data_IF_096680618036
#
_entry.id   IF_096680618036
#
_cell.length_a   1.000
_cell.length_b   1.000
_cell.length_c   1.000
_cell.angle_alpha   90.00
_cell.angle_beta   90.00
_cell.angle_gamma   90.00
#
_symmetry.space_group_name_H-M   'P 1'
#
loop_
_entity.id
_entity.type
_entity.pdbx_description
1 polymer ?
#
# COMPACT_ATOMS: atom_id res chain seq x y z
N UNK A 1 -23.13 15.90 14.85
CA UNK A 1 -21.70 15.39 14.32
C UNK A 1 -20.62 16.09 15.01
N UNK A 2 -20.53 15.91 16.23
CA UNK A 2 -19.57 16.52 17.32
C UNK A 2 -18.47 15.78 18.01
N UNK A 3 -17.29 16.09 17.41
CA UNK A 3 -16.57 15.79 18.44
C UNK A 3 -14.90 15.15 17.51
N UNK A 4 -13.88 15.84 17.41
CA UNK A 4 -12.66 16.32 17.66
C UNK A 4 -12.03 15.29 16.36
N UNK A 5 -11.77 16.19 15.14
CA UNK A 5 -10.51 15.98 13.91
C UNK A 5 -8.98 15.93 15.01
N UNK A 6 -8.56 15.44 15.10
CA UNK A 6 -7.47 15.34 16.36
C UNK A 6 -6.49 16.31 16.17
N UNK A 7 -6.21 16.94 15.27
CA UNK A 7 -5.13 17.80 14.95
C UNK A 7 -5.98 19.25 15.06
N UNK A 8 -7.30 19.68 15.36
CA UNK A 8 -7.74 20.52 15.65
C UNK A 8 -7.93 20.67 16.98
N UNK A 9 -8.21 19.87 17.93
CA UNK A 9 -8.46 19.40 19.45
C UNK A 9 -7.07 20.00 19.72
N UNK A 10 -6.11 19.44 19.23
CA UNK A 10 -4.54 19.96 19.59
C UNK A 10 -4.20 21.32 19.39
N UNK A 11 -4.76 22.06 18.27
CA UNK A 11 -4.86 23.71 18.04
C UNK A 11 -5.23 24.51 18.80
N UNK A 12 -6.29 24.16 19.89
CA UNK A 12 -6.67 24.73 21.47
C UNK A 12 -5.48 25.66 22.21
N UNK A 13 -5.58 26.68 22.55
CA UNK A 13 -4.44 27.47 22.65
C UNK A 13 -3.66 26.85 23.88
N UNK A 14 -2.92 26.13 24.33
CA UNK A 14 -2.01 25.85 25.27
C UNK A 14 -1.14 25.37 24.87
N UNK A 15 -0.39 25.28 23.75
CA UNK A 15 1.33 24.96 23.41
C UNK A 15 0.91 24.72 21.53
N UNK A 16 1.95 25.69 21.13
CA UNK A 16 2.12 26.28 19.57
C UNK A 16 2.88 24.83 19.24
N UNK A 17 1.96 23.72 18.58
CA UNK A 17 2.93 22.48 17.95
C UNK A 17 3.22 23.25 17.30
N UNK A 18 4.23 22.42 16.28
CA UNK A 18 5.27 22.56 15.16
C UNK A 18 4.86 22.79 13.87
N UNK A 19 4.74 23.64 12.96
CA UNK A 19 3.83 23.49 11.52
C UNK A 19 2.23 24.41 11.61
N UNK A 20 1.70 24.73 13.36
CA UNK A 20 0.73 25.32 13.37
C UNK A 20 0.54 26.58 12.43
N UNK A 21 1.30 27.51 11.82
CA UNK A 21 0.84 28.84 11.08
C UNK A 21 0.90 28.06 9.51
N UNK A 22 1.96 27.44 9.06
CA UNK A 22 1.90 26.72 7.78
C UNK A 22 0.24 25.82 7.98
N UNK A 23 0.06 25.12 8.89
CA UNK A 23 -1.66 24.72 8.77
C UNK A 23 -2.28 26.12 8.57
N UNK A 24 -2.65 26.96 9.11
CA UNK A 24 -3.22 28.03 9.08
C UNK A 24 -3.45 28.42 7.81
N UNK A 25 -1.82 28.64 7.09
CA UNK A 25 -1.84 29.41 5.80
C UNK A 25 -2.23 28.72 4.55
N UNK A 26 -1.81 26.78 4.98
CA UNK A 26 -3.00 26.54 3.96
C UNK A 26 -3.72 25.77 4.22
N UNK A 27 -4.72 26.33 5.05
CA UNK A 27 -6.68 26.34 5.42
C UNK A 27 -6.82 27.11 4.53
N UNK A 28 -6.72 28.35 4.96
CA UNK A 28 -6.92 29.46 3.73
C UNK A 28 -5.94 29.38 2.61
N UNK A 29 -4.87 28.82 1.66
CA UNK A 29 -4.85 28.60 0.77
C UNK A 29 -6.24 27.76 -0.05
N UNK A 30 -6.38 26.59 0.18
CA UNK A 30 -7.08 25.65 0.23
C UNK A 30 -8.63 26.02 -0.13
N UNK A 31 -9.05 26.70 0.71
CA UNK A 31 -10.31 27.74 0.54
C UNK A 31 -10.59 28.55 -0.23
N UNK A 32 -9.06 29.16 -0.47
CA UNK A 32 -9.44 30.19 -2.01
C UNK A 32 -8.96 29.74 -2.93
N UNK A 33 -9.25 28.14 -3.04
CA UNK A 33 -9.11 27.33 -4.61
C UNK A 33 -7.62 27.35 -4.59
N UNK A 34 -6.64 27.19 -3.83
CA UNK A 34 -5.23 27.13 -4.28
C UNK A 34 -4.84 26.19 -5.54
N UNK A 35 -3.57 26.49 -6.25
CA UNK A 35 -3.06 25.10 -6.75
C UNK A 35 -1.65 24.19 -6.48
N UNK A 36 -1.97 23.47 -6.62
CA UNK A 36 -0.67 22.60 -5.55
C UNK A 36 1.07 22.76 -5.85
N UNK A 37 1.08 23.89 -6.52
CA UNK A 37 2.06 24.35 -6.27
C UNK A 37 2.43 25.68 -5.06
N UNK A 38 0.86 26.67 -5.23
CA UNK A 38 0.80 27.43 -4.17
C UNK A 38 0.63 26.45 -2.64
N UNK A 39 0.12 25.31 -2.61
CA UNK A 39 0.20 24.57 -1.15
C UNK A 39 1.34 24.19 -1.22
N UNK A 40 2.12 22.82 -2.17
CA UNK A 40 3.98 23.01 -1.62
C UNK A 40 4.50 24.68 -1.44
N UNK A 41 4.14 25.34 -1.90
CA UNK A 41 5.05 26.98 -1.41
C UNK A 41 5.06 27.22 0.56
N UNK A 42 3.27 26.94 0.47
CA UNK A 42 3.49 27.24 2.13
C UNK A 42 4.04 26.06 2.85
N UNK A 43 4.84 24.51 2.37
CA UNK A 43 5.23 23.72 3.30
C UNK A 43 6.65 24.15 3.12
N UNK A 44 7.34 24.99 2.40
CA UNK A 44 8.64 25.28 1.63
C UNK A 44 9.69 25.40 3.04
N UNK A 45 9.15 26.02 3.71
CA UNK A 45 9.84 26.70 5.28
C UNK A 45 9.58 25.92 6.18
N UNK A 46 8.95 24.75 5.84
CA UNK A 46 8.87 23.98 7.54
C UNK A 46 10.33 23.14 7.82
N UNK A 47 10.42 22.78 9.14
CA UNK A 47 11.85 21.95 9.28
C UNK A 47 11.37 20.71 9.46
N UNK A 48 12.78 20.02 9.14
CA UNK A 48 12.94 18.28 8.85
C UNK A 48 13.50 17.80 10.35
N UNK A 49 12.08 17.67 11.25
CA UNK A 49 12.48 16.66 12.70
C UNK A 49 13.65 16.19 12.66
N UNK A 50 13.74 15.35 11.42
CA UNK A 50 14.38 13.50 10.78
C UNK A 50 15.94 14.75 10.81
N UNK A 51 16.19 15.50 10.85
CA UNK A 51 17.64 16.45 10.33
C UNK A 51 18.26 16.85 11.62
N UNK A 52 17.27 17.44 12.99
CA UNK A 52 17.68 17.89 13.95
C UNK A 52 18.44 17.06 14.65
N UNK A 53 18.08 15.43 14.86
CA UNK A 53 18.54 14.75 15.98
C UNK A 53 19.43 13.93 16.03
N UNK A 54 20.24 13.41 14.73
CA UNK A 54 21.66 12.47 14.53
C UNK A 54 22.51 12.94 13.44
N UNK A 55 23.60 12.53 13.53
CA UNK A 55 24.65 12.57 12.34
C UNK A 55 24.37 11.31 11.70
N UNK A 56 23.89 10.06 12.08
CA UNK A 56 23.31 8.97 11.60
C UNK A 56 22.08 8.90 10.73
N UNK A 57 20.96 9.86 10.54
CA UNK A 57 19.99 10.38 10.27
C UNK A 57 20.54 11.26 8.60
N UNK A 58 21.07 11.05 8.20
CA UNK A 58 21.79 11.92 7.11
C UNK A 58 21.10 11.48 5.70
N UNK A 59 20.90 10.18 5.68
CA UNK A 59 19.94 10.01 4.59
C UNK A 59 18.28 9.93 4.09
N UNK A 60 17.86 10.47 5.67
CA UNK A 60 16.29 10.58 5.53
C UNK A 60 16.13 11.97 4.22
N UNK A 61 15.25 11.19 3.37
CA UNK A 61 15.04 11.71 2.32
C UNK A 61 13.42 12.56 2.10
N UNK A 62 13.21 12.36 3.14
CA UNK A 62 11.78 12.44 3.34
C UNK A 62 11.66 13.51 4.83
N UNK A 63 10.45 14.87 4.43
CA UNK A 63 10.01 15.45 5.86
C UNK A 63 8.50 14.71 6.08
N UNK A 64 9.12 14.48 7.78
CA UNK A 64 7.70 13.79 8.31
C UNK A 64 6.64 15.15 8.73
N UNK A 65 7.23 16.25 8.97
CA UNK A 65 6.66 17.47 9.42
C UNK A 65 5.36 18.13 8.59
N UNK A 66 6.00 18.47 6.92
CA UNK A 66 5.72 18.46 5.67
C UNK A 66 4.11 17.58 5.73
N UNK A 67 4.76 16.28 5.56
CA UNK A 67 3.46 15.26 5.45
C UNK A 67 2.49 15.55 6.40
N UNK A 68 2.38 15.64 7.74
CA UNK A 68 1.79 15.46 8.62
C UNK A 68 1.06 17.45 8.40
N UNK A 69 1.43 18.06 8.23
CA UNK A 69 0.76 19.18 8.46
C UNK A 69 -0.17 19.67 6.89
N UNK A 70 0.26 18.61 5.78
CA UNK A 70 -0.24 18.65 4.55
C UNK A 70 -1.78 17.62 4.67
N UNK A 71 -1.17 16.72 4.84
CA UNK A 71 -2.33 15.44 5.05
C UNK A 71 -3.73 15.87 6.43
N UNK A 72 -3.00 16.40 7.35
CA UNK A 72 -3.89 16.52 8.26
C UNK A 72 -4.99 18.10 7.89
N UNK A 73 -4.58 18.91 7.24
CA UNK A 73 -5.07 20.04 7.19
C UNK A 73 -5.73 19.46 5.72
N UNK A 74 -5.50 19.06 4.97
CA UNK A 74 -6.59 19.01 3.37
C UNK A 74 -7.32 17.60 4.00
N UNK A 75 -6.94 16.43 4.84
CA UNK A 75 -8.35 15.25 4.90
C UNK A 75 -9.13 16.49 6.35
N UNK A 76 -8.95 17.44 6.73
CA UNK A 76 -9.78 17.72 7.62
C UNK A 76 -10.99 18.70 6.93
N UNK A 77 -10.01 19.71 5.98
CA UNK A 77 -11.25 20.23 4.98
C UNK A 77 -12.04 19.88 4.15
N UNK A 78 -11.51 18.33 3.93
CA UNK A 78 -12.40 17.07 2.90
C UNK A 78 -13.10 16.31 4.05
N UNK A 79 -13.28 16.44 5.59
CA UNK A 79 -14.21 15.26 5.98
C UNK A 79 -15.82 15.70 6.03
N UNK A 80 -16.09 16.49 5.61
CA UNK A 80 -17.49 16.47 5.38
C UNK A 80 -18.17 15.21 4.64
N UNK A 81 -17.27 14.55 3.69
CA UNK A 81 -17.78 12.96 3.36
C UNK A 81 -16.78 12.16 2.33
N UNK A 82 -16.85 11.08 2.46
CA UNK A 82 -15.81 10.47 1.59
C UNK A 82 -16.11 11.06 0.04
N UNK A 83 -16.85 10.98 -0.15
CA UNK A 83 -16.77 11.86 -1.68
C UNK A 83 -15.81 13.21 -1.34
N UNK A 84 -15.95 14.43 -0.70
CA UNK A 84 -14.90 15.31 -0.47
C UNK A 84 -13.48 15.10 -0.10
N UNK A 85 -13.32 14.15 0.53
CA UNK A 85 -12.07 13.73 1.08
C UNK A 85 -11.16 12.96 -0.44
N UNK A 86 -12.19 12.21 -1.28
CA UNK A 86 -11.64 11.77 -2.41
C UNK A 86 -11.44 12.52 -3.45
N UNK A 87 -11.91 13.69 -3.27
CA UNK A 87 -12.03 15.34 -4.32
C UNK A 87 -11.19 16.10 -4.04
N UNK A 88 -10.37 16.26 -2.54
CA UNK A 88 -8.96 16.54 -2.11
C UNK A 88 -8.32 15.81 -2.39
N UNK A 89 -8.12 14.72 -2.14
CA UNK A 89 -6.89 13.10 -2.77
C UNK A 89 -6.57 14.04 -4.18
N UNK A 90 -7.25 13.78 -5.13
CA UNK A 90 -7.46 14.09 -6.39
C UNK A 90 -6.77 15.17 -6.71
N UNK A 91 -7.50 16.45 -5.86
CA UNK A 91 -7.03 17.47 -6.60
C UNK A 91 -5.70 18.25 -5.97
N UNK A 92 -5.40 17.11 -5.03
CA UNK A 92 -3.73 17.80 -4.28
C UNK A 92 -2.68 16.68 -4.64
N UNK A 93 -3.20 15.67 -5.60
CA UNK A 93 -2.66 14.13 -6.18
C UNK A 93 -0.76 14.21 -5.91
N UNK A 94 -0.79 15.71 -7.23
CA UNK A 94 0.67 16.00 -7.56
C UNK A 94 1.22 16.15 -6.22
N UNK A 95 0.73 17.11 -5.48
CA UNK A 95 1.51 16.76 -3.99
C UNK A 95 1.60 16.08 -3.31
N UNK A 96 1.02 14.81 -3.15
CA UNK A 96 0.97 13.68 -2.53
C UNK A 96 2.20 12.80 -2.99
N UNK A 97 2.26 13.22 -4.76
CA UNK A 97 3.38 12.17 -4.67
C UNK A 97 4.87 12.79 -4.55
N UNK A 98 5.00 14.12 -4.59
CA UNK A 98 6.08 14.57 -4.30
C UNK A 98 6.31 14.37 -2.86
N UNK A 99 5.25 14.45 -1.47
CA UNK A 99 5.43 14.32 -0.48
C UNK A 99 5.87 13.13 0.04
N UNK A 100 5.01 11.76 -0.68
CA UNK A 100 5.61 10.57 -0.75
C UNK A 100 6.51 9.49 -1.62
N UNK A 101 7.59 10.41 -2.24
CA UNK A 101 8.21 9.89 -2.69
C UNK A 101 8.94 8.55 -1.95
N UNK A 102 9.25 8.49 -1.07
CA UNK A 102 9.89 7.06 0.06
C UNK A 102 9.06 6.17 0.57
N UNK A 103 9.04 5.03 0.93
CA UNK A 103 8.37 4.07 1.25
C UNK A 103 8.12 4.26 2.51
N UNK A 104 9.19 4.81 3.90
CA UNK A 104 8.97 5.94 5.02
C UNK A 104 7.95 6.82 4.96
N UNK A 105 8.12 7.70 3.94
CA UNK A 105 7.13 8.91 3.47
C UNK A 105 5.74 8.52 3.29
N UNK A 106 5.76 7.30 2.59
CA UNK A 106 3.88 6.63 2.35
C UNK A 106 3.42 6.22 3.69
N UNK A 107 4.38 5.68 4.49
CA UNK A 107 3.90 5.09 5.45
C UNK A 107 3.21 6.69 6.49
N UNK A 108 4.27 7.06 6.38
CA UNK A 108 4.26 8.65 7.06
C UNK A 108 2.54 9.60 6.99
N UNK A 109 2.26 9.12 5.40
CA UNK A 109 1.14 9.23 4.54
C UNK A 109 -0.37 8.46 5.71
N UNK A 110 0.07 7.51 5.51
CA UNK A 110 -0.70 6.33 5.87
C UNK A 110 -1.12 6.40 7.57
N UNK A 111 0.09 6.62 8.37
CA UNK A 111 -0.21 7.12 9.94
C UNK A 111 -0.61 8.40 10.14
N UNK A 112 -0.65 9.34 9.05
CA UNK A 112 -1.39 10.91 9.31
C UNK A 112 -3.22 10.12 8.93
N UNK A 113 -3.36 9.34 8.08
CA UNK A 113 -5.03 9.64 7.33
C UNK A 113 -5.34 8.74 9.32
N UNK A 114 -4.77 7.26 9.49
CA UNK A 114 -5.18 6.59 10.45
C UNK A 114 -5.42 7.62 11.56
N UNK A 115 -4.33 8.33 11.98
CA UNK A 115 -4.49 9.38 13.23
C UNK A 115 -5.43 10.19 13.40
N UNK A 116 -6.07 10.53 12.09
CA UNK A 116 -7.20 11.64 11.78
C UNK A 116 -8.13 10.81 12.13
N UNK A 117 -8.53 9.61 11.26
CA UNK A 117 -9.71 8.85 10.86
C UNK A 117 -9.80 7.44 11.93
N UNK A 118 -8.97 7.66 13.06
CA UNK A 118 -8.62 5.55 13.76
C UNK A 118 -10.22 5.68 14.44
N UNK A 119 -10.84 6.72 14.78
CA UNK A 119 -12.17 6.30 15.37
C UNK A 119 -13.61 5.91 14.15
N UNK A 120 -13.13 6.32 12.83
CA UNK A 120 -13.84 5.71 11.64
C UNK A 120 -13.11 4.69 11.17
N UNK A 121 -13.48 3.70 11.56
CA UNK A 121 -12.29 2.46 10.67
C UNK A 121 -12.77 2.06 9.15
N UNK A 122 -13.88 2.67 9.01
CA UNK A 122 -14.55 2.43 7.59
C UNK A 122 -14.00 3.81 6.66
N UNK A 123 -13.77 4.67 7.10
CA UNK A 123 -12.99 6.16 6.43
C UNK A 123 -11.49 5.49 6.09
N UNK A 124 -11.09 5.18 6.85
CA UNK A 124 -9.46 4.93 7.11
C UNK A 124 -9.52 3.49 5.82
N UNK A 125 -10.24 2.55 5.87
CA UNK A 125 -10.29 1.25 4.60
C UNK A 125 -10.70 2.38 3.18
N UNK A 126 -11.51 3.73 3.25
CA UNK A 126 -11.69 3.37 1.66
C UNK A 126 -10.38 4.43 1.52
N UNK A 127 -9.57 5.39 2.52
CA UNK A 127 -8.80 6.15 2.09
C UNK A 127 -7.42 5.53 1.62
N UNK A 128 -7.41 4.29 2.56
CA UNK A 128 -6.27 3.53 1.64
C UNK A 128 -6.27 2.78 0.79
N UNK A 129 -7.75 2.44 0.34
CA UNK A 129 -8.19 1.74 -1.18
C UNK A 129 -7.89 2.96 -2.16
N UNK A 130 -8.28 4.26 -1.53
CA UNK A 130 -8.53 5.44 -2.90
C UNK A 130 -6.71 5.37 -3.05
N UNK A 131 -5.76 5.61 -1.82
CA UNK A 131 -4.70 6.02 -2.20
C UNK A 131 -3.97 5.02 -3.19
N UNK A 132 -4.20 3.43 -2.88
CA UNK A 132 -3.63 2.70 -3.80
C UNK A 132 -3.83 2.71 -5.04
N UNK A 133 -5.37 2.64 -5.56
CA UNK A 133 -5.75 3.36 -7.16
C UNK A 133 -5.30 4.34 -7.38
N UNK A 134 -4.65 5.85 -6.79
CA UNK A 134 -4.14 6.80 -7.17
C UNK A 134 -2.23 6.35 -7.28
N UNK A 135 -1.94 5.40 -6.67
CA UNK A 135 -0.15 5.36 -6.50
C UNK A 135 0.08 6.14 -5.72
N UNK A 136 -0.42 6.53 -4.55
CA UNK A 136 0.26 7.52 -3.80
C UNK A 136 0.84 6.45 -2.90
N UNK A 137 0.43 5.60 -2.62
CA UNK A 137 0.84 4.55 -1.59
C UNK A 137 1.36 2.98 -2.40
N UNK A 138 2.27 2.53 -2.32
CA UNK A 138 2.34 0.80 -2.77
C UNK A 138 1.90 0.21 -1.54
N UNK A 139 1.35 -1.14 -1.76
CA UNK A 139 0.70 -2.66 -1.60
C UNK A 139 2.31 -2.70 -0.31
N UNK A 140 3.43 -3.19 -0.46
CA UNK A 140 4.46 -2.82 0.51
C UNK A 140 4.40 -1.68 1.64
N UNK A 141 4.13 -0.53 1.51
CA UNK A 141 4.06 0.40 2.44
C UNK A 141 2.71 0.20 3.23
N UNK A 142 1.89 0.15 2.53
CA UNK A 142 0.17 -0.68 3.38
C UNK A 142 0.77 -1.49 4.33
N UNK A 143 1.27 -2.98 3.82
CA UNK A 143 1.63 -4.08 4.57
C UNK A 143 2.71 -3.62 5.90
N UNK A 144 4.07 -3.13 5.39
CA UNK A 144 4.96 -2.40 6.72
C UNK A 144 3.92 -1.93 7.36
N UNK A 145 3.13 -0.59 7.41
CA UNK A 145 2.53 -0.04 8.29
C UNK A 145 1.67 -0.90 8.90
N UNK A 146 0.77 -1.81 8.62
CA UNK A 146 -0.35 -2.17 9.43
C UNK A 146 0.51 -3.44 10.10
N UNK A 147 1.76 -3.86 10.16
CA UNK A 147 2.71 -4.44 11.35
C UNK A 147 3.37 -3.56 11.98
N UNK A 148 3.33 -2.21 11.83
CA UNK A 148 4.13 -1.55 12.89
C UNK A 148 3.67 -1.59 14.13
N UNK A 149 4.68 -0.75 14.79
CA UNK A 149 4.17 -0.78 16.43
C UNK A 149 3.04 0.45 16.47
N UNK A 150 2.95 1.16 16.22
CA UNK A 150 1.83 2.05 16.65
C UNK A 150 0.64 0.80 16.11
N UNK A 151 0.22 0.28 15.33
CA UNK A 151 -0.52 -0.37 14.96
C UNK A 151 -0.88 -1.88 15.92
N UNK A 152 0.42 -2.08 16.24
CA UNK A 152 -0.32 -3.29 17.60
C UNK A 152 -1.29 -3.79 18.35
N UNK A 153 -1.66 -2.29 18.97
CA UNK A 153 -3.08 -2.10 19.83
C UNK A 153 -3.99 -2.73 18.99
N UNK A 154 -4.11 -2.48 17.78
CA UNK A 154 -5.36 -2.30 17.17
C UNK A 154 -4.99 -3.57 16.43
N UNK A 155 -3.96 -4.34 16.30
CA UNK A 155 -3.94 -5.16 15.57
C UNK A 155 -5.21 -6.62 15.30
N UNK A 156 -5.92 -6.61 16.50
CA UNK A 156 -7.22 -7.86 16.79
C UNK A 156 -8.33 -6.89 15.94
N UNK A 157 -8.46 -5.93 15.40
CA UNK A 157 -9.60 -5.11 15.05
C UNK A 157 -9.62 -5.77 13.64
N UNK A 158 -11.13 -6.03 13.36
CA UNK A 158 -11.35 -6.66 11.93
C UNK A 158 -10.88 -5.43 10.39
N UNK A 159 -10.93 -4.64 10.68
CA UNK A 159 -10.77 -3.55 9.54
C UNK A 159 -8.90 -3.40 9.35
N UNK A 160 -8.05 -3.64 10.25
CA UNK A 160 -6.76 -3.98 9.64
C UNK A 160 -6.36 -5.42 8.50
N UNK A 161 -7.45 -6.27 9.09
CA UNK A 161 -7.39 -7.24 7.79
C UNK A 161 -8.01 -7.17 6.57
N UNK A 162 -9.07 -7.12 7.03
CA UNK A 162 -9.78 -5.85 5.67
C UNK A 162 -8.84 -5.10 5.23
N UNK A 163 -8.39 -4.60 5.26
CA UNK A 163 -7.02 -3.35 4.83
C UNK A 163 -6.08 -3.98 3.99
N UNK A 164 -5.50 -5.50 4.92
CA UNK A 164 -4.50 -5.98 4.39
C UNK A 164 -4.85 -6.96 3.08
N UNK A 165 -6.03 -7.51 3.76
CA UNK A 165 -6.61 -8.94 2.15
C UNK A 165 -7.08 -7.50 0.96
N UNK A 166 -7.66 -6.61 0.72
CA UNK A 166 -8.07 -5.62 -0.10
C UNK A 166 -6.36 -5.07 -0.72
N UNK A 167 -5.29 -4.72 -0.08
CA UNK A 167 -4.29 -4.55 -0.30
C UNK A 167 -3.87 -5.98 -1.53
N UNK A 168 -3.60 -6.95 -0.91
CA UNK A 168 -3.28 -8.30 -1.60
C UNK A 168 -4.31 -8.43 -2.87
N UNK A 169 -5.56 -8.15 -2.49
CA UNK A 169 -6.32 -8.49 -3.93
C UNK A 169 -6.03 -7.52 -4.90
N UNK A 170 -5.72 -6.07 -4.44
CA UNK A 170 -5.50 -5.33 -5.38
C UNK A 170 -4.29 -5.72 -6.19
N UNK A 171 -3.18 -5.85 -5.68
CA UNK A 171 -1.81 -6.44 -6.21
C UNK A 171 -2.53 -7.51 -6.98
N UNK A 172 -3.16 -8.39 -6.92
CA UNK A 172 -3.27 -9.97 -7.48
C UNK A 172 -4.08 -9.24 -8.53
N UNK A 173 -5.12 -8.64 -8.73
CA UNK A 173 -6.10 -8.11 -9.87
C UNK A 173 -5.32 -6.90 -10.73
N UNK A 174 -3.80 -6.36 -10.17
CA UNK A 174 -3.09 -6.14 -10.92
C UNK A 174 -2.08 -6.87 -11.67
N UNK A 175 -1.67 -7.71 -11.30
CA UNK A 175 -0.84 -8.54 -12.39
C UNK A 175 -1.71 -9.24 -12.91
N UNK A 176 -3.27 -10.44 -13.05
CA UNK A 176 -4.02 -10.81 -13.69
C UNK A 176 -4.17 -9.95 -14.78
N UNK A 177 -4.51 -8.86 -14.63
CA UNK A 177 -4.66 -7.82 -15.46
C UNK A 177 -3.78 -7.62 -16.53
N UNK A 178 -3.17 -7.07 -16.50
CA UNK A 178 -1.36 -7.01 -17.22
C UNK A 178 -1.12 -8.13 -18.00
N UNK A 179 -1.05 -9.30 -17.60
CA UNK A 179 -0.88 -10.70 -17.88
C UNK A 179 -2.19 -11.42 -18.61
N UNK A 180 -3.35 -10.57 -18.57
CA UNK A 180 -4.81 -10.81 -19.72
C UNK A 180 -4.43 -9.74 -20.99
N UNK A 181 -3.66 -8.26 -20.36
CA UNK A 181 -3.76 -7.58 -21.38
C UNK A 181 -2.31 -7.89 -22.66
N UNK A 182 -1.46 -8.82 -21.94
CA UNK A 182 0.05 -8.94 -22.66
C UNK A 182 -0.53 -10.33 -23.68
N UNK A 183 -1.12 -11.30 -23.18
CA UNK A 183 -1.48 -12.18 -23.99
C UNK A 183 -2.45 -11.76 -25.20
N UNK A 184 -3.72 -10.94 -24.96
CA UNK A 184 -4.28 -10.59 -26.06
C UNK A 184 -3.55 -9.50 -26.95
N UNK A 185 -2.72 -8.45 -26.54
CA UNK A 185 -1.66 -8.43 -27.69
C UNK A 185 -0.63 -9.09 -28.70
N UNK A 186 -0.20 -10.41 -28.02
CA UNK A 186 0.50 -11.29 -28.43
C UNK A 186 -0.04 -12.10 -28.87
N UNK A 187 -1.66 -12.46 -28.87
CA UNK A 187 -2.63 -13.13 -29.67
C UNK A 187 -2.88 -12.12 -30.79
N UNK A 188 -2.86 -10.74 -30.44
CA UNK A 188 -3.09 -9.83 -31.56
C UNK A 188 -2.36 -9.65 -32.88
N UNK A 189 -1.16 -9.70 -32.21
CA UNK A 189 0.47 -9.71 -33.55
C UNK A 189 0.45 -10.87 -33.85
N UNK A 190 0.45 -12.40 -33.92
CA UNK A 190 0.75 -13.82 -34.10
C UNK A 190 -0.87 -13.45 -35.39
N UNK A 191 -1.54 -13.00 -35.02
CA UNK A 191 -2.72 -13.26 -35.94
C UNK A 191 -2.36 -12.24 -37.70
N UNK A 192 -1.74 -10.95 -37.35
CA UNK A 192 -0.75 -10.45 -38.06
C UNK A 192 0.23 -11.06 -38.91
N UNK A 193 0.84 -11.31 -38.64
CA UNK A 193 1.71 -12.63 -39.21
C UNK A 193 1.29 -13.38 -39.93
N UNK A 194 0.38 -14.32 -39.58
CA UNK A 194 -0.19 -15.26 -39.97
C UNK A 194 -0.97 -14.90 -41.55
N UNK A 195 -1.39 -13.77 -41.24
CA UNK A 195 -2.35 -12.88 -42.38
C UNK A 195 -1.45 -12.30 -43.75
N UNK A 196 -0.53 -11.96 -43.31
CA UNK A 196 0.48 -11.56 -44.07
C UNK A 196 1.29 -12.33 -45.28
N UNK A 197 1.16 -14.12 -44.90
CA UNK A 197 1.45 -15.11 -45.42
C UNK A 197 0.58 -16.06 -46.34
N UNK A 198 -0.46 -15.48 -46.41
CA UNK A 198 -1.39 -16.08 -47.43
C UNK A 198 -2.21 -15.25 -48.00
N UNK A 199 -1.75 -13.87 -48.86
CA UNK A 199 -2.31 -12.91 -49.76
C UNK A 199 -1.08 -12.98 -50.80
N UNK A 200 -0.81 -13.87 -51.33
CA UNK A 200 -0.76 -13.74 -53.04
C UNK A 200 -1.48 -14.21 -53.95
N UNK A 201 -3.09 -13.29 -53.78
CA UNK A 201 -3.89 -13.26 -55.13
C UNK A 201 -4.59 -12.23 -54.73
N UNK A 202 -4.77 -11.48 -55.73
CA UNK A 202 -5.39 -10.10 -56.42
C UNK A 202 -6.96 -9.62 -55.66
N UNK A 203 -6.94 -8.08 -55.79
CA UNK A 203 -7.90 -7.39 -55.97
C UNK A 203 -9.21 -7.40 -54.53
N UNK A 204 -8.85 -5.82 -54.35
CA UNK A 204 -9.57 -4.74 -53.87
C UNK A 204 -10.99 -4.86 -52.79
N UNK A 205 -10.78 -3.94 -51.72
CA UNK A 205 -11.41 -3.21 -50.88
C UNK A 205 -10.64 -3.11 -49.79
N UNK A 206 -10.62 -1.50 -49.92
CA UNK A 206 -10.03 -0.78 -48.51
C UNK A 206 -10.98 -0.96 -47.55
N UNK A 207 -11.46 -1.55 -46.52
CA UNK A 207 -11.84 -0.89 -45.14
C UNK A 207 -10.79 -0.72 -43.88
N UNK A 208 -10.54 0.84 -43.70
CA UNK A 208 -9.92 0.86 -42.38
C UNK A 208 -10.53 0.32 -41.52
N UNK A 209 -10.06 -0.56 -40.19
CA UNK A 209 -10.33 -0.92 -39.15
C UNK A 209 -9.03 -0.62 -38.47
N UNK A 210 -8.72 0.97 -38.10
CA UNK A 210 -7.21 1.83 -37.49
C UNK A 210 -7.74 1.07 -35.91
N UNK A 211 -7.91 0.13 -35.55
CA UNK A 211 -7.63 -0.31 -33.62
C UNK A 211 -5.97 -0.59 -34.33
N UNK A 212 -5.75 0.54 -33.07
CA UNK A 212 -3.86 0.43 -32.66
C UNK A 212 -3.14 -0.68 -32.33
N UNK A 213 -2.68 -1.21 -33.88
CA UNK A 213 -1.65 -2.54 -33.83
C UNK A 213 -0.55 -2.17 -32.89
N UNK A 214 -0.79 -3.09 -31.61
CA UNK A 214 0.54 -3.89 -30.93
C UNK A 214 1.97 -3.68 -31.77
N UNK A 215 2.59 -3.00 -31.53
CA UNK A 215 4.17 -3.19 -32.13
C UNK A 215 5.08 -3.66 -31.38
N UNK A 216 5.76 -4.82 -31.68
CA UNK A 216 6.85 -5.52 -30.75
C UNK A 216 7.24 -5.10 -29.55
N UNK A 217 7.89 -3.74 -29.93
CA UNK A 217 8.15 -2.74 -29.14
C UNK A 217 7.16 -2.57 -27.38
N UNK A 218 6.03 -2.44 -28.32
CA UNK A 218 4.61 -2.39 -26.99
C UNK A 218 4.59 -3.73 -26.11
N UNK A 219 4.81 -4.80 -27.07
CA UNK A 219 4.41 -6.22 -26.38
C UNK A 219 5.85 -6.07 -25.56
N UNK A 220 7.08 -5.99 -25.69
CA UNK A 220 8.10 -5.76 -24.80
C UNK A 220 7.87 -5.17 -23.73
N UNK A 221 7.73 -3.89 -23.94
CA UNK A 221 7.40 -3.09 -22.44
C UNK A 221 6.09 -3.60 -21.98
N UNK A 222 5.09 -4.31 -22.07
CA UNK A 222 4.11 -4.78 -21.39
C UNK A 222 4.79 -5.77 -20.54
N UNK A 223 5.50 -6.79 -21.36
CA UNK A 223 5.94 -8.12 -21.09
C UNK A 223 7.43 -7.10 -19.21
N UNK A 224 7.88 -6.41 -20.00
CA UNK A 224 8.39 -6.09 -19.01
C UNK A 224 7.44 -4.99 -17.87
N UNK A 225 6.98 -4.28 -17.69
CA UNK A 225 5.07 -3.89 -16.65
C UNK A 225 4.55 -5.29 -15.96
N UNK A 226 4.56 -6.21 -16.26
CA UNK A 226 4.08 -7.76 -15.92
C UNK A 226 4.97 -8.03 -14.82
N UNK A 227 6.53 -8.13 -15.27
CA UNK A 227 7.91 -8.72 -14.71
C UNK A 227 7.95 -7.58 -13.64
N UNK A 228 7.75 -6.35 -13.35
CA UNK A 228 7.22 -5.68 -12.35
C UNK A 228 6.71 -5.73 -11.49
N UNK A 229 5.12 -6.14 -11.92
CA UNK A 229 3.82 -6.30 -10.89
C UNK A 229 4.47 -7.75 -10.43
N UNK A 230 5.02 -8.15 -10.95
CA UNK A 230 4.94 -9.69 -10.40
C UNK A 230 6.36 -10.14 -9.66
N UNK A 231 7.44 -9.20 -9.48
CA UNK A 231 8.29 -8.26 -8.45
C UNK A 231 7.38 -7.86 -7.18
N UNK A 232 7.03 -7.12 -7.25
CA UNK A 232 6.19 -6.23 -6.51
C UNK A 232 4.90 -7.35 -5.61
N UNK A 233 4.42 -7.89 -6.22
CA UNK A 233 3.49 -9.46 -5.58
C UNK A 233 4.23 -10.17 -5.06
N UNK A 234 5.22 -10.86 -5.27
CA UNK A 234 6.24 -11.44 -4.75
C UNK A 234 6.89 -10.95 -3.74
N UNK A 235 7.47 -9.59 -3.31
CA UNK A 235 8.16 -8.77 -2.38
C UNK A 235 6.56 -8.45 -1.15
N UNK A 236 5.58 -8.51 -1.90
CA UNK A 236 4.26 -7.75 -0.80
C UNK A 236 4.23 -9.30 0.06
N UNK A 237 4.15 -9.99 -0.51
CA UNK A 237 4.18 -11.55 0.42
C UNK A 237 5.62 -11.65 0.85
N UNK A 238 6.45 -11.48 0.62
CA UNK A 238 7.90 -11.90 1.54
C UNK A 238 7.46 -10.88 2.68
N UNK A 239 7.13 -9.50 2.49
CA UNK A 239 7.01 -8.70 3.75
C UNK A 239 5.34 -9.36 4.55
N UNK A 240 5.09 -9.59 4.35
CA UNK A 240 3.58 -10.06 4.89
C UNK A 240 4.03 -11.30 5.71
N UNK A 241 4.63 -12.46 5.24
CA UNK A 241 5.06 -13.59 6.16
C UNK A 241 5.98 -13.71 6.97
N UNK A 242 6.77 -12.86 6.45
CA UNK A 242 8.00 -12.15 7.67
C UNK A 242 7.64 -11.49 8.61
N UNK A 243 6.75 -10.49 8.59
CA UNK A 243 5.89 -10.36 9.49
C UNK A 243 5.25 -10.71 10.48
N UNK A 244 4.44 -11.58 10.24
CA UNK A 244 4.03 -12.75 11.11
C UNK A 244 4.54 -13.62 11.33
N UNK A 245 5.93 -13.40 10.96
CA UNK A 245 6.94 -14.66 11.37
C UNK A 245 7.62 -14.01 12.70
N UNK A 246 8.11 -12.97 12.33
CA UNK A 246 8.20 -11.70 13.54
C UNK A 246 7.88 -11.79 15.09
N UNK A 247 6.69 -11.22 14.40
CA UNK A 247 5.50 -10.74 15.67
C UNK A 247 5.09 -12.65 16.50
N UNK A 248 4.98 -13.16 15.65
CA UNK A 248 4.75 -14.26 16.49
C UNK A 248 5.93 -14.99 17.40
N UNK A 249 6.83 -14.78 16.71
CA UNK A 249 8.16 -15.97 17.03
C UNK A 249 8.15 -14.90 18.77
N UNK A 250 8.39 -13.28 17.95
CA UNK A 250 8.48 -12.47 19.24
C UNK A 250 7.97 -12.55 20.52
N UNK A 251 6.44 -13.07 20.11
CA UNK A 251 5.31 -13.60 21.38
C UNK A 251 6.03 -14.90 21.89
N UNK A 252 6.57 -15.65 21.54
CA UNK A 252 6.65 -17.12 21.30
C UNK A 252 7.47 -17.04 22.68
N UNK A 253 8.77 -16.61 21.90
CA UNK A 253 10.19 -16.01 22.67
C UNK A 253 10.18 -15.06 24.12
N UNK A 254 8.95 -14.57 24.01
CA UNK A 254 8.45 -13.49 25.63
C UNK A 254 7.61 -14.38 26.67
N UNK A 255 6.78 -15.44 25.93
CA UNK A 255 6.21 -16.06 26.43
C UNK A 255 6.52 -17.37 27.20
N UNK A 256 7.98 -17.86 26.54
CA UNK A 256 8.88 -18.75 27.54
C UNK A 256 9.99 -17.78 28.51
N UNK A 257 10.66 -16.85 28.18
CA UNK A 257 10.79 -15.90 29.09
C UNK A 257 10.42 -15.25 30.07
N UNK A 258 8.93 -15.22 30.02
CA UNK A 258 8.36 -15.25 31.55
C UNK A 258 7.67 -16.58 31.94
N UNK A 259 7.85 -17.50 31.75
CA UNK A 259 7.73 -18.20 31.96
C UNK A 259 5.34 -18.48 31.77
N UNK A 260 5.11 -17.86 30.88
CA UNK A 260 3.70 -17.54 30.46
C UNK A 260 3.42 -19.14 29.62
N UNK A 261 1.80 -19.07 29.82
CA UNK A 261 1.56 -20.03 28.48
C UNK A 261 0.78 -18.81 26.86
N UNK A 262 1.66 -19.24 25.89
CA UNK A 262 2.00 -18.68 25.12
C UNK A 262 0.42 -18.89 24.04
N UNK A 263 -0.30 -19.54 24.49
CA UNK A 263 -1.69 -19.85 23.95
C UNK A 263 -2.96 -19.04 24.15
N UNK A 264 -2.30 -17.54 24.28
CA UNK A 264 -3.25 -16.09 24.27
C UNK A 264 -4.58 -16.50 23.18
N UNK A 265 -5.38 -15.25 23.53
CA UNK A 265 -6.06 -15.02 22.45
C UNK A 265 -5.68 -14.07 21.46
N UNK A 266 -4.41 -13.14 21.86
CA UNK A 266 -4.10 -12.13 20.66
C UNK A 266 -3.25 -13.69 19.93
N UNK A 267 -2.33 -14.39 20.06
CA UNK A 267 -1.56 -15.83 19.54
C UNK A 267 -2.39 -16.40 18.51
N UNK A 268 -3.78 -16.93 19.10
CA UNK A 268 -4.47 -17.52 18.74
C UNK A 268 -5.22 -17.13 17.10
N UNK A 269 -5.40 -15.88 17.53
CA UNK A 269 -6.13 -15.02 16.57
C UNK A 269 -4.94 -14.39 15.13
N UNK A 270 -3.90 -14.39 15.89
CA UNK A 270 -2.84 -13.97 14.55
C UNK A 270 -2.29 -14.90 13.71
N UNK A 271 -2.44 -16.14 14.87
CA UNK A 271 -2.06 -17.48 14.01
C UNK A 271 -2.93 -17.64 12.72
N UNK A 272 -4.41 -17.65 13.42
CA UNK A 272 -5.76 -17.67 12.39
C UNK A 272 -5.55 -16.73 10.93
N UNK A 273 -4.98 -15.50 11.46
CA UNK A 273 -4.42 -14.63 10.40
C UNK A 273 -3.89 -15.06 8.95
N UNK A 274 -2.36 -15.54 10.15
CA UNK A 274 -1.41 -16.31 8.96
C UNK A 274 -2.10 -17.25 8.39
N UNK A 275 -3.00 -18.35 8.49
CA UNK A 275 -3.52 -19.18 7.89
C UNK A 275 -4.47 -18.32 6.86
N UNK A 276 -5.17 -17.31 6.98
CA UNK A 276 -6.71 -17.08 6.10
C UNK A 276 -5.63 -16.12 4.87
N UNK A 277 -4.35 -15.40 5.33
CA UNK A 277 -3.45 -15.41 4.60
C UNK A 277 -3.37 -16.23 3.15
N UNK A 278 -3.06 -17.32 3.71
CA UNK A 278 -2.71 -18.79 2.96
C UNK A 278 -4.22 -19.28 2.44
N UNK A 279 -5.06 -19.55 2.80
CA UNK A 279 -6.40 -20.41 2.33
C UNK A 279 -6.93 -19.09 1.15
N UNK A 280 -6.71 -17.76 1.10
CA UNK A 280 -7.55 -16.84 0.97
C UNK A 280 -6.66 -16.47 -1.24
N UNK A 281 -5.94 -16.41 -0.87
CA UNK A 281 -4.91 -16.59 -1.49
C UNK A 281 -3.96 -17.45 -2.18
N UNK A 282 -4.42 -18.36 -2.28
CA UNK A 282 -4.00 -19.67 -2.30
C UNK A 282 -2.93 -19.96 -3.50
N UNK A 283 -3.52 -20.00 -4.83
CA UNK A 283 -3.09 -19.74 -6.00
C UNK A 283 -1.94 -18.50 -6.71
N UNK A 284 -1.68 -17.76 -5.59
CA UNK A 284 -0.51 -16.99 -5.74
C UNK A 284 0.58 -17.22 -5.22
N UNK A 285 0.10 -17.60 -3.74
CA UNK A 285 1.12 -17.95 -3.06
C UNK A 285 1.74 -19.48 -3.10
N UNK A 286 1.36 -20.18 -3.80
CA UNK A 286 1.68 -21.37 -4.33
C UNK A 286 2.54 -21.30 -5.43
N UNK A 287 2.64 -19.88 -6.18
CA UNK A 287 4.02 -19.50 -7.75
C UNK A 287 5.28 -19.31 -6.46
N UNK A 288 5.34 -19.07 -5.28
CA UNK A 288 6.47 -18.13 -4.47
C UNK A 288 6.80 -19.34 -3.09
N UNK A 289 6.13 -21.00 -2.93
CA UNK A 289 6.06 -21.61 -2.54
C UNK A 289 7.95 -21.90 -2.23
N UNK A 290 8.48 -22.38 -2.80
CA UNK A 290 9.64 -22.34 -2.95
C UNK A 290 10.58 -21.73 -2.47
N UNK A 291 10.10 -20.32 -2.91
CA UNK A 291 10.98 -19.24 -2.15
C UNK A 291 10.88 -19.23 -0.01
N UNK A 292 9.29 -19.33 -0.32
CA UNK A 292 8.64 -19.42 1.17
C UNK A 292 9.73 -20.30 1.95
N UNK A 293 9.49 -21.16 1.01
CA UNK A 293 10.33 -22.44 2.51
C UNK A 293 11.61 -21.96 2.79
N UNK A 294 12.21 -21.83 1.64
CA UNK A 294 13.87 -21.39 1.68
C UNK A 294 14.21 -20.12 2.26
N UNK A 295 13.14 -19.32 2.68
CA UNK A 295 13.74 -17.93 2.98
C UNK A 295 13.25 -17.55 4.16
N UNK A 296 11.63 -18.29 4.26
CA UNK A 296 11.01 -18.00 5.67
C UNK A 296 10.66 -19.08 6.35
N UNK A 297 10.33 -19.64 5.77
CA UNK A 297 9.71 -20.99 6.46
C UNK A 297 10.75 -22.44 6.36
N UNK A 298 11.63 -21.88 7.04
CA UNK A 298 12.56 -23.22 7.24
C UNK A 298 12.43 -23.97 8.73
N UNK A 299 13.46 -24.67 8.33
CA UNK A 299 13.19 -25.95 9.65
C UNK A 299 13.63 -25.90 10.97
N UNK A 300 14.65 -23.96 10.90
CA UNK A 300 14.84 -23.39 12.45
C UNK A 300 13.38 -22.49 13.03
N UNK A 301 12.17 -22.66 12.23
CA UNK A 301 11.19 -21.77 12.89
C UNK A 301 10.73 -22.72 13.79
N UNK A 302 9.43 -21.96 14.56
CA UNK A 302 9.12 -22.73 15.69
C UNK A 302 7.78 -23.91 14.86
N UNK A 303 7.47 -24.65 15.53
CA UNK A 303 6.95 -25.75 14.78
C UNK A 303 5.38 -24.95 14.38
N UNK A 304 5.05 -24.71 15.27
CA UNK A 304 3.33 -24.11 15.22
C UNK A 304 3.15 -23.24 14.14
N UNK A 305 4.38 -21.80 13.93
CA UNK A 305 3.95 -21.31 12.65
C UNK A 305 4.41 -21.98 11.58
N UNK A 306 5.80 -23.18 11.55
CA UNK A 306 6.07 -23.97 10.35
C UNK A 306 4.70 -24.53 9.96
N UNK A 307 4.18 -25.42 11.00
CA UNK A 307 2.49 -26.21 10.62
C UNK A 307 1.58 -25.55 10.00
N UNK A 308 1.31 -24.30 10.02
CA UNK A 308 0.56 -23.34 8.93
C UNK A 308 0.46 -23.66 8.04
N UNK A 309 2.24 -23.55 7.60
CA UNK A 309 2.89 -23.46 5.77
C UNK A 309 2.40 -25.28 5.47
N UNK A 310 2.95 -25.93 6.14
CA UNK A 310 2.82 -27.46 5.98
C UNK A 310 1.65 -27.47 5.69
N UNK A 311 0.55 -27.22 6.40
CA UNK A 311 -1.31 -27.66 6.24
C UNK A 311 -1.53 -26.68 5.05
N UNK A 312 -0.71 -25.36 4.54
CA UNK A 312 -0.86 -24.65 3.03
C UNK A 312 -0.57 -25.87 2.49
N UNK A 313 0.55 -26.45 2.05
CA UNK A 313 1.24 -27.20 1.14
C UNK A 313 0.19 -27.91 0.84
N UNK A 314 -0.02 -29.47 1.96
CA UNK A 314 -1.03 -30.27 2.04
C UNK A 314 -2.60 -30.02 1.16
N UNK A 315 -2.59 -28.84 1.24
CA UNK A 315 -3.80 -28.47 0.27
C UNK A 315 -3.50 -28.93 -1.35
N UNK A 316 -2.36 -28.78 -1.57
CA UNK A 316 -1.95 -28.26 -2.70
C UNK A 316 -0.74 -29.62 -3.24
N UNK A 317 -0.69 -30.52 -2.60
CA UNK A 317 0.20 -31.82 -2.65
C UNK A 317 -0.92 -32.80 -3.41
#
# INVERSE_FOLDING_TARGET
MEKSLVYFAKLSPLTSLPGTEAAHQLVVCVRNKCTAEEALNVLRELPNPLREGDASTAHTTYNPLKIDVFVQTLLNLGSKSISHSFAAISKFHYVFKILAESEEAQICVLRNVWELWQRHSQVVCVLVDKMLKTQIVECSAVATWLFSKEMAPYFTHGYVWEILHLTIDKMNKHVSKLSKELQEAREALARDDSSSSDSEDENGSKKKKDQFKPTEEAVERMEERLEMAHTDQKRLFLIVFQRFIMILSEHLVRADTDARDPHTHWYRATLARLRQVFLLHHEQVQKYSSTLETLLFTQDLDPHILDVFHQFLALTA
#
